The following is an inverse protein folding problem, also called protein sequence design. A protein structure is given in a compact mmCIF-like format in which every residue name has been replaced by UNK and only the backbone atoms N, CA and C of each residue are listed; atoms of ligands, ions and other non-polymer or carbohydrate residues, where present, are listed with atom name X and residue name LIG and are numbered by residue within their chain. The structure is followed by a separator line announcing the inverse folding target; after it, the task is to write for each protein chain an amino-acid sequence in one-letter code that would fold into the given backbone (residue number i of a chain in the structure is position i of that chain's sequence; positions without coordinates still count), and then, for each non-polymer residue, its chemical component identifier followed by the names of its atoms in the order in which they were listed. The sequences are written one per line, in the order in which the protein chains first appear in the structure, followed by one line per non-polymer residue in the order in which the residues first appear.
data_IF_722429486990
#
_entry.id   IF_722429486990
#
_cell.length_a   1.000
_cell.length_b   1.000
_cell.length_c   1.000
_cell.angle_alpha   90.00
_cell.angle_beta   90.00
_cell.angle_gamma   90.00
#
_symmetry.space_group_name_H-M   'P 1'
#
loop_
_entity.id
_entity.type
_entity.pdbx_description
1 polymer ?
#
# COMPACT_ATOMS: atom_id res chain seq x y z
N UNK A 1 27.86 9.35 -20.84
CA UNK A 1 27.46 8.90 -22.21
C UNK A 1 25.94 8.66 -22.15
N UNK A 2 25.68 9.43 -23.49
CA UNK A 2 23.98 9.07 -23.87
C UNK A 2 23.57 7.83 -24.12
N UNK A 3 22.42 7.21 -24.00
CA UNK A 3 22.25 6.41 -24.20
C UNK A 3 20.74 6.12 -24.99
N UNK A 4 20.39 5.46 -26.15
CA UNK A 4 19.00 5.43 -26.87
C UNK A 4 17.62 4.51 -25.91
N UNK A 5 16.86 4.60 -26.25
CA UNK A 5 16.24 3.12 -26.08
C UNK A 5 15.33 3.63 -24.47
N UNK A 6 14.59 3.10 -24.19
CA UNK A 6 13.28 2.84 -23.07
C UNK A 6 13.94 2.81 -21.37
N UNK A 7 13.54 3.31 -20.87
CA UNK A 7 13.47 3.66 -19.39
C UNK A 7 12.54 1.77 -18.94
N UNK A 8 13.73 1.30 -18.49
CA UNK A 8 12.73 0.27 -17.22
C UNK A 8 13.35 0.11 -16.04
N UNK A 9 12.29 0.12 -14.67
CA UNK A 9 12.89 -0.02 -12.96
C UNK A 9 12.70 -1.52 -13.10
N UNK A 10 13.62 -1.79 -13.03
CA UNK A 10 13.43 -3.68 -12.39
C UNK A 10 13.92 -3.38 -10.78
N UNK A 11 13.26 -3.99 -9.84
CA UNK A 11 12.69 -4.52 -8.47
C UNK A 11 13.62 -5.52 -8.30
N UNK A 12 14.78 -5.87 -7.46
CA UNK A 12 15.63 -6.61 -7.48
C UNK A 12 15.57 -7.00 -5.93
N UNK A 13 15.38 -8.53 -4.99
CA UNK A 13 15.33 -8.61 -3.79
C UNK A 13 16.16 -10.05 -3.56
N UNK A 14 17.94 -10.37 -3.55
CA UNK A 14 18.36 -11.22 -3.25
C UNK A 14 18.90 -11.66 -4.27
N UNK A 15 18.90 -12.77 -5.12
CA UNK A 15 19.01 -12.97 -6.63
C UNK A 15 17.57 -13.58 -7.53
N UNK A 16 16.21 -12.52 -7.38
CA UNK A 16 15.43 -12.61 -7.84
C UNK A 16 14.89 -11.29 -8.38
N UNK A 17 14.94 -10.78 -9.80
CA UNK A 17 13.41 -10.74 -10.36
C UNK A 17 12.75 -10.01 -10.54
N UNK A 18 12.25 -9.53 -9.18
CA UNK A 18 10.41 -9.66 -8.72
C UNK A 18 9.91 -8.47 -9.16
N UNK A 19 9.93 -7.89 -9.91
CA UNK A 19 9.14 -7.03 -10.79
C UNK A 19 10.01 -6.05 -11.54
N UNK A 20 9.41 -5.65 -13.04
CA UNK A 20 10.20 -4.59 -13.87
C UNK A 20 9.15 -3.46 -14.58
N UNK A 21 9.15 -2.72 -14.37
CA UNK A 21 8.30 -1.34 -15.04
C UNK A 21 9.05 -0.52 -16.06
N UNK A 22 8.34 -0.40 -16.88
CA UNK A 22 8.39 0.40 -18.06
C UNK A 22 7.64 1.82 -17.63
N UNK A 23 8.23 3.00 -17.65
CA UNK A 23 8.13 4.53 -17.08
C UNK A 23 7.80 5.03 -18.78
N UNK A 24 6.53 5.14 -18.53
CA UNK A 24 5.89 5.96 -19.86
C UNK A 24 5.68 7.26 -19.44
N UNK A 25 6.08 8.37 -20.10
CA UNK A 25 6.00 9.61 -19.62
C UNK A 25 4.53 10.22 -20.01
N UNK A 26 4.25 11.54 -19.48
CA UNK A 26 2.41 11.78 -19.12
C UNK A 26 1.75 11.78 -20.78
N UNK A 27 0.94 11.16 -20.93
CA UNK A 27 0.64 11.25 -22.14
C UNK A 27 -1.04 11.17 -22.72
N UNK A 28 -1.47 11.21 -23.38
CA UNK A 28 -3.10 10.91 -24.02
C UNK A 28 -3.47 10.82 -25.07
N UNK A 29 -4.33 9.98 -24.92
CA UNK A 29 -4.97 9.14 -26.63
C UNK A 29 -6.39 9.67 -26.79
N UNK A 30 -6.22 9.92 -28.15
CA UNK A 30 -7.37 10.94 -28.46
C UNK A 30 -8.72 10.27 -28.85
N UNK A 31 -10.27 10.45 -28.22
CA UNK A 31 -11.27 10.00 -28.62
C UNK A 31 -12.39 10.23 -30.38
N UNK A 32 -11.49 11.72 -30.46
CA UNK A 32 -11.99 12.02 -31.93
C UNK A 32 -13.01 12.90 -31.13
N UNK A 33 -13.33 13.24 -30.16
CA UNK A 33 -14.62 13.69 -29.63
C UNK A 33 -13.96 15.37 -28.34
N UNK A 34 -12.87 14.50 -27.36
CA UNK A 34 -12.72 15.64 -26.42
C UNK A 34 -11.27 16.00 -26.86
N UNK A 35 -11.55 17.09 -25.78
CA UNK A 35 -10.14 18.14 -26.17
C UNK A 35 -9.26 17.14 -24.96
N UNK A 36 -8.29 17.77 -25.07
CA UNK A 36 -7.06 17.18 -24.72
C UNK A 36 -6.76 17.69 -23.30
N UNK A 37 -7.47 18.42 -22.52
CA UNK A 37 -7.89 19.49 -21.45
C UNK A 37 -9.09 18.04 -20.92
N UNK A 38 -9.79 17.58 -21.43
CA UNK A 38 -10.94 16.88 -21.10
C UNK A 38 -10.13 15.01 -21.14
N UNK A 39 -9.67 15.17 -22.04
CA UNK A 39 -8.53 13.43 -21.84
C UNK A 39 -8.00 13.59 -20.25
N UNK A 40 -7.00 14.78 -20.34
CA UNK A 40 -6.50 14.88 -18.76
C UNK A 40 -7.09 14.61 -17.99
N UNK A 41 -8.26 15.38 -17.79
CA UNK A 41 -9.52 15.50 -16.35
C UNK A 41 -10.24 14.12 -16.59
N UNK A 42 -10.29 13.56 -17.84
CA UNK A 42 -10.49 12.04 -17.03
C UNK A 42 -9.61 11.28 -16.94
N UNK A 43 -8.41 10.93 -17.48
CA UNK A 43 -7.34 10.17 -17.08
C UNK A 43 -6.94 10.38 -15.60
N UNK A 44 -7.25 11.99 -15.03
CA UNK A 44 -6.86 12.27 -13.36
C UNK A 44 -8.00 11.58 -12.76
N UNK A 45 -9.36 11.53 -13.13
CA UNK A 45 -10.25 10.61 -12.52
C UNK A 45 -9.98 9.19 -12.64
N UNK A 46 -9.49 8.58 -13.33
CA UNK A 46 -8.99 7.03 -13.08
C UNK A 46 -7.56 7.42 -12.42
N UNK A 47 -6.83 7.89 -12.30
CA UNK A 47 -5.66 8.19 -11.53
C UNK A 47 -5.80 8.05 -9.95
N UNK A 48 -6.99 8.61 -9.94
CA UNK A 48 -7.47 8.98 -8.34
C UNK A 48 -7.57 7.88 -7.85
N UNK A 49 -8.04 6.85 -8.70
CA UNK A 49 -8.97 5.59 -8.08
C UNK A 49 -7.31 4.16 -7.84
N UNK A 50 -6.27 4.74 -8.21
CA UNK A 50 -5.34 4.11 -8.11
C UNK A 50 -4.02 4.62 -6.60
N UNK A 51 -4.07 3.73 -5.81
CA UNK A 51 -2.98 3.41 -4.28
C UNK A 51 -2.10 4.74 -4.54
N UNK A 52 -0.90 4.89 -5.82
CA UNK A 52 0.14 5.09 -6.71
C UNK A 52 -0.18 6.25 -6.70
N UNK A 53 -1.03 6.64 -7.76
CA UNK A 53 -1.65 7.47 -8.73
C UNK A 53 -1.96 8.66 -8.07
N UNK A 54 -2.85 8.54 -7.04
CA UNK A 54 -4.07 9.36 -6.57
C UNK A 54 -3.26 10.94 -6.33
N UNK A 55 -2.28 10.95 -5.72
CA UNK A 55 -1.71 12.23 -5.35
C UNK A 55 -0.44 12.57 -6.94
N UNK A 56 -0.67 12.02 -7.79
CA UNK A 56 0.18 11.90 -9.12
C UNK A 56 -0.32 12.32 -10.16
N UNK A 57 -0.98 13.34 -10.17
CA UNK A 57 -1.98 13.88 -11.34
C UNK A 57 -1.16 14.95 -12.10
N UNK A 58 -1.96 14.30 -13.78
CA UNK A 58 -1.19 15.71 -14.25
C UNK A 58 -1.41 16.91 -14.49
N UNK A 59 -0.77 18.00 -14.14
CA UNK A 59 -1.43 19.59 -14.04
C UNK A 59 -0.89 19.94 -15.33
N UNK A 60 -1.47 20.81 -15.91
CA UNK A 60 -1.50 21.48 -17.10
C UNK A 60 -0.60 22.15 -16.36
N UNK A 61 0.86 22.43 -17.55
CA UNK A 61 1.70 24.17 -16.64
C UNK A 61 2.60 24.40 -17.79
N UNK A 62 3.27 24.95 -18.02
CA UNK A 62 3.89 25.58 -18.95
C UNK A 62 4.67 24.30 -19.87
N UNK A 63 5.32 23.39 -19.20
CA UNK A 63 6.13 22.10 -19.99
C UNK A 63 5.04 21.66 -21.11
N UNK A 64 3.83 21.42 -20.57
CA UNK A 64 2.84 20.83 -21.14
C UNK A 64 2.87 21.58 -22.27
N UNK A 65 2.05 22.78 -21.98
CA UNK A 65 1.83 24.10 -23.10
C UNK A 65 2.88 23.95 -24.01
N UNK A 66 3.98 23.84 -23.63
CA UNK A 66 4.98 23.97 -24.32
C UNK A 66 5.35 22.56 -25.21
N UNK A 67 5.29 21.50 -24.58
CA UNK A 67 4.86 20.32 -25.31
C UNK A 67 4.08 19.92 -26.32
N UNK A 68 2.56 21.20 -26.34
CA UNK A 68 1.68 20.80 -26.81
C UNK A 68 2.29 21.34 -28.54
N UNK A 69 2.72 22.95 -28.07
CA UNK A 69 2.98 23.89 -29.00
C UNK A 69 3.75 23.28 -30.16
N UNK A 70 4.69 22.65 -29.21
CA UNK A 70 5.68 21.83 -30.36
C UNK A 70 5.06 21.20 -31.64
N UNK A 71 4.26 20.62 -31.20
CA UNK A 71 3.50 19.51 -32.20
C UNK A 71 2.23 20.31 -32.96
N UNK A 72 2.10 21.40 -32.79
CA UNK A 72 1.27 22.64 -33.66
C UNK A 72 -0.40 22.24 -32.75
N UNK A 73 -0.39 21.62 -31.09
CA UNK A 73 -1.70 21.42 -30.41
C UNK A 73 -1.78 22.41 -29.09
N UNK A 74 -2.61 22.57 -28.66
CA UNK A 74 -2.99 23.29 -27.42
C UNK A 74 -3.87 22.64 -26.86
N UNK A 75 -4.33 22.84 -25.48
CA UNK A 75 -5.12 21.73 -24.21
C UNK A 75 -6.54 22.14 -24.85
N UNK A 76 -7.23 23.18 -25.67
CA UNK A 76 -8.51 23.17 -26.22
C UNK A 76 -8.53 21.88 -27.89
N UNK A 77 -7.63 21.65 -28.05
CA UNK A 77 -7.64 21.11 -29.44
C UNK A 77 -8.14 19.46 -29.29
N UNK A 78 -8.83 18.71 -30.36
CA UNK A 78 -9.46 17.61 -30.26
C UNK A 78 -8.12 16.66 -30.98
N UNK A 79 -7.92 15.49 -29.89
CA UNK A 79 -7.29 14.64 -30.86
C UNK A 79 -8.11 13.57 -32.04
N UNK A 80 -7.45 12.80 -33.40
CA UNK A 80 -7.88 12.06 -33.71
C UNK A 80 -8.00 10.67 -33.02
N UNK A 81 -9.18 10.13 -33.05
CA UNK A 81 -9.40 8.71 -32.51
C UNK A 81 -8.48 7.69 -32.45
N UNK A 82 -7.50 7.87 -31.11
CA UNK A 82 -6.35 6.50 -31.40
C UNK A 82 -4.82 7.44 -31.52
N UNK A 83 -4.73 8.81 -31.94
CA UNK A 83 -3.50 9.28 -31.80
C UNK A 83 -3.22 9.64 -30.44
N UNK A 84 -1.81 9.22 -30.05
CA UNK A 84 -1.49 9.24 -28.85
C UNK A 84 -0.55 10.84 -28.70
N UNK A 85 -0.61 11.24 -27.76
CA UNK A 85 0.45 12.40 -27.68
C UNK A 85 1.23 12.77 -25.94
N UNK A 86 2.45 12.84 -26.52
CA UNK A 86 2.94 12.92 -24.99
C UNK A 86 2.84 14.21 -24.49
N UNK A 87 2.51 14.68 -23.61
CA UNK A 87 2.38 15.88 -22.67
C UNK A 87 3.64 15.93 -22.25
N UNK A 88 4.49 15.50 -22.14
CA UNK A 88 5.93 15.46 -20.86
C UNK A 88 7.04 14.90 -22.25
N UNK A 89 7.96 15.02 -21.28
CA UNK A 89 9.82 14.45 -22.29
C UNK A 89 10.25 13.64 -21.37
N UNK A 90 9.91 13.54 -20.02
CA UNK A 90 10.23 12.54 -18.55
C UNK A 90 8.99 11.73 -18.20
N UNK A 91 9.59 10.58 -18.00
CA UNK A 91 8.87 9.58 -17.43
C UNK A 91 8.03 9.55 -16.26
N UNK A 92 8.80 10.70 -15.21
CA UNK A 92 8.55 11.00 -13.90
C UNK A 92 6.79 10.44 -13.62
N UNK A 93 7.13 9.60 -12.36
CA UNK A 93 5.52 9.34 -11.65
C UNK A 93 5.00 10.81 -11.38
N UNK A 94 6.13 11.33 -10.42
CA UNK A 94 5.41 12.99 -9.69
C UNK A 94 4.82 13.60 -10.91
N UNK A 95 4.94 13.69 -11.55
CA UNK A 95 4.37 14.34 -12.96
C UNK A 95 3.60 13.79 -13.82
N UNK A 96 2.92 12.84 -13.65
CA UNK A 96 1.92 12.12 -14.59
C UNK A 96 2.28 11.13 -15.15
N UNK A 97 3.31 11.04 -14.97
CA UNK A 97 4.01 9.73 -15.64
C UNK A 97 3.51 8.20 -15.12
N UNK A 98 3.28 7.15 -16.35
CA UNK A 98 2.85 5.75 -16.05
C UNK A 98 3.32 4.27 -16.20
N UNK A 99 3.13 4.03 -14.86
CA UNK A 99 4.01 2.67 -14.79
C UNK A 99 3.52 1.42 -15.20
N UNK A 100 3.96 0.85 -16.61
CA UNK A 100 3.46 -0.49 -16.61
C UNK A 100 4.25 -1.60 -16.28
N UNK A 101 3.55 -2.31 -15.45
CA UNK A 101 4.38 -3.57 -15.19
C UNK A 101 4.50 -4.64 -16.28
N UNK A 102 5.72 -5.00 -16.90
CA UNK A 102 6.41 -5.85 -17.77
C UNK A 102 7.21 -6.87 -17.45
N UNK A 103 7.01 -7.44 -16.35
CA UNK A 103 7.46 -8.32 -15.43
C UNK A 103 7.91 -9.51 -16.01
N UNK A 104 6.83 -10.23 -16.99
CA UNK A 104 6.55 -11.31 -17.63
C UNK A 104 6.77 -11.47 -18.84
N UNK A 105 6.79 -9.77 -19.26
CA UNK A 105 7.71 -9.50 -20.72
C UNK A 105 9.19 -9.53 -21.23
N UNK A 106 10.32 -8.99 -19.80
CA UNK A 106 11.11 -8.50 -20.12
C UNK A 106 11.85 -9.99 -20.04
N UNK A 107 13.36 -10.23 -20.92
CA UNK A 107 13.87 -11.24 -21.30
C UNK A 107 14.59 -11.14 -20.06
N UNK A 108 14.86 -12.80 -20.14
CA UNK A 108 15.51 -13.43 -18.18
C UNK A 108 17.07 -12.65 -18.35
N UNK A 109 17.33 -12.30 -19.55
CA UNK A 109 19.13 -11.99 -19.83
C UNK A 109 18.95 -10.46 -19.24
N UNK A 110 17.99 -9.72 -19.11
CA UNK A 110 17.53 -8.07 -18.56
C UNK A 110 17.40 -8.10 -16.95
N UNK A 111 16.74 -9.41 -16.71
CA UNK A 111 16.64 -9.72 -15.17
C UNK A 111 18.14 -9.91 -14.72
N UNK A 112 18.94 -11.26 -14.87
CA UNK A 112 19.95 -11.19 -14.70
C UNK A 112 20.71 -10.06 -14.67
N UNK A 113 20.86 -9.04 -16.17
CA UNK A 113 21.75 -8.08 -15.67
C UNK A 113 21.67 -7.09 -14.35
N UNK A 114 20.24 -7.29 -14.32
CA UNK A 114 19.61 -5.95 -13.17
C UNK A 114 20.74 -6.97 -11.37
N UNK A 115 20.17 -8.12 -11.63
CA UNK A 115 21.20 -8.74 -9.76
C UNK A 115 22.08 -9.27 -10.60
N UNK A 116 22.95 -9.06 -11.43
CA UNK A 116 24.26 -9.08 -11.31
C UNK A 116 24.94 -7.63 -10.92
N UNK A 117 24.15 -6.57 -11.18
CA UNK A 117 24.49 -5.31 -10.70
C UNK A 117 24.48 -4.96 -9.39
N UNK A 118 23.61 -5.67 -8.37
CA UNK A 118 23.74 -5.73 -6.63
C UNK A 118 24.78 -6.46 -6.85
N UNK A 119 25.36 -7.17 -7.22
CA UNK A 119 26.32 -8.10 -6.79
C UNK A 119 27.69 -8.06 -7.50
N UNK A 120 27.80 -6.65 -8.08
CA UNK A 120 28.98 -5.82 -8.76
C UNK A 120 29.17 -4.84 -7.92
N UNK A 121 28.17 -4.38 -6.91
CA UNK A 121 28.23 -3.15 -6.07
C UNK A 121 28.82 -3.68 -4.17
N UNK A 122 29.15 -5.08 -4.40
CA UNK A 122 29.09 -5.52 -2.97
C UNK A 122 28.07 -6.25 -2.55
N UNK A 123 27.20 -6.50 -3.20
CA UNK A 123 25.90 -7.49 -2.91
C UNK A 123 24.88 -6.88 -1.87
N UNK A 124 24.11 -6.03 -2.54
CA UNK A 124 22.97 -5.13 -1.57
C UNK A 124 22.21 -5.95 -1.43
N UNK A 125 21.05 -6.38 -0.22
CA UNK A 125 20.10 -7.15 -0.58
C UNK A 125 18.66 -7.21 -1.38
N UNK A 126 18.86 -5.82 -1.83
CA UNK A 126 17.27 -5.10 -2.87
C UNK A 126 17.66 -4.17 -3.24
N UNK A 127 17.49 -3.69 -3.85
CA UNK A 127 17.61 -2.59 -4.82
C UNK A 127 16.60 -2.47 -6.56
N UNK A 128 15.94 -1.09 -6.89
CA UNK A 128 15.22 -0.47 -8.05
C UNK A 128 16.54 -0.11 -8.77
N UNK A 129 17.04 -1.15 -9.88
CA UNK A 129 17.71 -1.33 -10.54
C UNK A 129 16.68 0.14 -12.02
N UNK A 130 17.30 0.76 -12.05
CA UNK A 130 17.43 1.43 -13.68
C UNK A 130 17.87 1.07 -15.00
N UNK A 131 17.38 0.33 -15.86
CA UNK A 131 18.25 0.26 -17.29
C UNK A 131 17.61 0.74 -18.33
N UNK A 132 18.10 1.24 -19.05
CA UNK A 132 18.22 1.58 -20.56
C UNK A 132 17.87 0.31 -21.44
N UNK A 133 16.83 0.10 -22.43
CA UNK A 133 16.72 -1.24 -23.18
C UNK A 133 16.48 -0.60 -24.80
N UNK A 134 17.24 -0.27 -25.66
CA UNK A 134 17.24 -0.17 -27.08
C UNK A 134 17.34 -1.51 -27.82
N UNK A 135 16.02 -1.81 -28.51
CA UNK A 135 15.57 -3.29 -29.31
C UNK A 135 17.23 -3.11 -30.29
N UNK A 136 17.50 -2.20 -30.66
CA UNK A 136 18.71 -1.99 -31.99
C UNK A 136 20.10 -1.92 -31.91
N UNK A 137 20.18 -2.24 -30.24
CA UNK A 137 21.68 -2.17 -29.85
C UNK A 137 21.76 -3.32 -29.70
N UNK A 138 23.34 -4.00 -29.81
CA UNK A 138 23.98 -5.26 -29.76
C UNK A 138 24.27 -5.24 -28.24
N UNK A 139 23.72 -4.25 -27.26
CA UNK A 139 23.78 -4.07 -26.12
C UNK A 139 22.86 -4.85 -25.33
N UNK A 140 22.75 -5.92 -24.36
CA UNK A 140 21.32 -6.54 -23.41
C UNK A 140 20.55 -5.07 -22.31
N UNK A 141 21.55 -4.38 -22.37
CA UNK A 141 20.82 -2.65 -21.85
C UNK A 141 21.82 -2.73 -20.75
N UNK A 142 21.55 -0.95 -20.46
CA UNK A 142 22.45 0.25 -19.82
C UNK A 142 21.66 0.19 -18.33
N UNK A 143 22.31 -0.28 -17.28
CA UNK A 143 22.22 -0.50 -16.00
C UNK A 143 22.52 1.79 -15.94
N UNK A 144 21.78 2.41 -15.24
CA UNK A 144 22.05 4.07 -15.40
C UNK A 144 22.04 4.31 -13.78
N UNK A 145 21.06 3.72 -13.14
CA UNK A 145 20.97 3.95 -11.52
C UNK A 145 20.75 2.80 -11.05
N UNK A 146 20.96 2.13 -9.55
CA UNK A 146 21.00 1.46 -8.59
C UNK A 146 20.39 1.99 -7.40
N UNK A 147 19.19 2.19 -6.91
CA UNK A 147 18.93 2.80 -5.38
C UNK A 147 18.38 1.71 -4.79
N UNK A 148 18.61 1.17 -3.69
CA UNK A 148 18.45 0.51 -2.35
C UNK A 148 17.18 0.89 -1.79
N UNK A 149 17.26 2.24 -1.80
CA UNK A 149 15.69 3.04 -1.09
C UNK A 149 14.80 2.52 -2.13
N UNK A 150 14.75 2.43 -3.10
CA UNK A 150 13.74 2.70 -4.49
C UNK A 150 11.99 2.21 -3.82
N UNK A 151 11.00 3.33 -3.90
CA UNK A 151 9.81 3.13 -3.92
C UNK A 151 9.26 1.95 -4.38
N UNK A 152 8.42 1.15 -3.87
CA UNK A 152 7.97 -0.43 -4.40
C UNK A 152 7.14 0.10 -4.77
N UNK A 153 5.80 0.90 -4.34
CA UNK A 153 4.05 1.32 -4.78
C UNK A 153 4.16 1.23 -5.74
N UNK A 154 4.71 1.79 -6.94
CA UNK A 154 4.13 1.47 -8.78
C UNK A 154 4.46 0.29 -9.05
N UNK A 155 5.07 -0.71 -7.87
CA UNK A 155 5.34 -2.02 -8.87
C UNK A 155 3.92 -2.96 -7.96
N UNK A 156 3.64 -2.91 -7.44
CA UNK A 156 2.30 -2.73 -6.35
C UNK A 156 1.37 -2.50 -6.98
N UNK A 157 1.08 -1.32 -7.22
CA UNK A 157 -0.08 -0.86 -8.16
C UNK A 157 0.51 0.07 -9.32
N UNK A 158 0.94 -0.56 -10.47
CA UNK A 158 1.00 -0.13 -12.02
C UNK A 158 -0.88 0.43 -11.93
N UNK A 159 0.09 1.32 -13.50
CA UNK A 159 -1.50 1.74 -14.00
C UNK A 159 -1.72 0.66 -14.86
N UNK A 160 -1.09 -0.07 -15.30
CA UNK A 160 -1.85 -1.43 -16.29
C UNK A 160 -0.58 -2.24 -16.01
N UNK A 161 -1.18 -3.21 -16.16
CA UNK A 161 -0.34 -4.98 -16.03
C UNK A 161 -0.57 -5.44 -14.42
N UNK A 162 0.16 -6.30 -14.23
CA UNK A 162 0.13 -7.26 -13.19
C UNK A 162 0.34 -6.78 -11.83
N UNK A 163 -0.09 -6.53 -10.77
CA UNK A 163 0.28 -6.02 -9.24
C UNK A 163 1.29 -7.33 -8.57
N UNK A 164 2.54 -6.31 -8.57
CA UNK A 164 3.48 -7.47 -8.03
C UNK A 164 3.59 -7.46 -6.42
N UNK A 165 3.79 -8.03 -5.66
CA UNK A 165 3.71 -8.40 -4.30
C UNK A 165 5.33 -8.17 -3.86
N UNK A 166 5.84 -7.30 -4.18
CA UNK A 166 7.17 -6.88 -3.85
C UNK A 166 7.45 -6.90 -2.29
N UNK A 167 6.57 -6.26 -1.27
CA UNK A 167 6.31 -6.15 0.01
C UNK A 167 6.84 -7.94 0.49
N UNK A 168 5.94 -8.71 0.22
CA UNK A 168 6.02 -9.89 0.62
C UNK A 168 7.71 -10.24 0.28
N UNK A 169 7.93 -10.35 -0.52
CA UNK A 169 9.23 -10.64 -1.22
C UNK A 169 10.18 -10.55 -0.12
N UNK A 170 10.05 -8.77 0.03
CA UNK A 170 10.98 -8.43 0.81
C UNK A 170 11.21 -9.14 2.04
N UNK A 171 9.87 -9.55 2.76
CA UNK A 171 9.58 -10.13 4.41
C UNK A 171 10.43 -11.24 4.03
N UNK A 172 9.82 -11.78 3.08
CA UNK A 172 10.53 -13.63 3.09
C UNK A 172 11.75 -13.75 2.70
N UNK A 173 12.49 -12.52 2.31
CA UNK A 173 14.39 -12.81 2.20
C UNK A 173 14.50 -12.20 3.64
N UNK A 174 13.91 -11.44 4.14
CA UNK A 174 14.67 -10.82 5.58
C UNK A 174 14.29 -11.70 6.94
N UNK A 175 13.32 -12.34 6.26
CA UNK A 175 12.37 -13.46 7.80
C UNK A 175 12.05 -14.47 7.16
N UNK A 176 12.83 -15.40 6.47
CA UNK A 176 12.70 -16.73 5.74
C UNK A 176 11.90 -17.89 6.37
N UNK A 177 11.42 -17.45 7.53
CA UNK A 177 10.66 -17.76 8.58
C UNK A 177 8.72 -17.79 8.32
N UNK A 178 8.98 -16.75 7.49
CA UNK A 178 7.83 -15.93 6.82
C UNK A 178 7.09 -16.89 5.69
N UNK A 179 8.38 -17.30 4.99
CA UNK A 179 7.70 -18.18 3.66
C UNK A 179 6.38 -19.00 4.16
N UNK A 180 5.71 -19.12 3.20
CA UNK A 180 4.67 -19.75 2.87
C UNK A 180 3.47 -20.06 4.60
N UNK A 181 3.77 -19.18 5.19
CA UNK A 181 2.95 -19.07 6.73
C UNK A 181 1.64 -18.27 6.04
N UNK A 182 0.36 -19.05 6.29
CA UNK A 182 -0.95 -18.46 5.77
C UNK A 182 -0.81 -16.70 6.41
N UNK A 183 -0.95 -15.79 5.41
CA UNK A 183 -1.40 -14.22 5.54
C UNK A 183 -2.73 -14.46 6.26
N UNK A 184 -2.68 -13.70 7.11
CA UNK A 184 -4.06 -13.25 7.80
C UNK A 184 -4.23 -11.85 7.83
N UNK A 185 -5.79 -11.85 8.33
CA UNK A 185 -6.14 -10.00 8.36
C UNK A 185 -5.94 -9.63 9.56
N UNK A 186 -5.27 -10.03 10.36
CA UNK A 186 -4.83 -9.63 12.04
C UNK A 186 -3.98 -8.15 11.83
N UNK A 187 -4.12 -6.82 11.56
CA UNK A 187 -3.29 -5.64 11.77
C UNK A 187 -2.90 -5.82 12.58
N UNK A 188 -2.09 -4.23 13.36
CA UNK A 188 -2.10 -3.90 14.41
C UNK A 188 -2.29 -1.85 14.29
N UNK A 189 -2.76 -1.28 14.84
CA UNK A 189 -2.22 0.33 14.52
C UNK A 189 -1.03 0.56 14.88
N UNK A 190 -0.21 0.66 13.77
CA UNK A 190 1.39 0.83 13.28
C UNK A 190 1.61 2.42 14.19
N UNK A 191 0.51 3.26 13.84
CA UNK A 191 0.45 4.53 14.63
C UNK A 191 0.00 4.87 15.77
N UNK A 192 -0.65 3.97 16.17
CA UNK A 192 -1.00 4.48 17.55
C UNK A 192 0.25 3.66 18.83
N UNK A 193 0.89 2.24 18.15
CA UNK A 193 2.18 1.87 18.88
C UNK A 193 3.35 2.50 19.01
N UNK A 194 3.56 3.34 17.30
CA UNK A 194 4.52 4.33 17.43
C UNK A 194 4.88 5.50 18.00
N UNK A 195 3.25 6.33 18.19
CA UNK A 195 3.15 7.68 18.97
C UNK A 195 3.42 7.62 20.41
N UNK A 196 2.59 5.75 20.92
CA UNK A 196 3.23 5.75 22.21
C UNK A 196 4.63 5.06 22.79
N UNK A 197 5.25 4.87 21.86
CA UNK A 197 6.81 4.51 22.14
C UNK A 197 7.60 6.09 21.79
N UNK A 198 7.12 6.94 21.16
CA UNK A 198 7.48 8.56 20.81
C UNK A 198 7.42 9.39 21.99
N UNK A 199 6.42 9.34 22.61
CA UNK A 199 6.33 9.77 23.85
C UNK A 199 7.25 9.80 25.18
N UNK A 200 8.08 8.26 25.07
CA UNK A 200 8.95 8.14 25.98
C UNK A 200 8.98 7.19 27.59
N UNK A 201 7.37 7.40 27.59
CA UNK A 201 7.11 7.06 28.76
C UNK A 201 7.49 5.58 28.87
N UNK A 202 6.97 4.76 28.25
CA UNK A 202 7.45 3.31 27.73
C UNK A 202 8.80 2.97 26.94
N UNK A 203 9.48 1.79 27.32
CA UNK A 203 10.56 1.84 26.67
C UNK A 203 10.59 0.47 26.04
N UNK A 204 9.45 -0.49 26.29
CA UNK A 204 8.43 -1.43 25.33
C UNK A 204 7.36 -1.37 25.10
N UNK A 205 6.97 -2.13 23.80
CA UNK A 205 5.56 -2.55 23.76
C UNK A 205 4.90 -3.58 23.31
N UNK A 206 4.13 -4.58 23.31
CA UNK A 206 3.95 -5.82 23.21
C UNK A 206 2.66 -5.94 22.68
N UNK A 207 2.76 -6.61 20.89
CA UNK A 207 1.47 -7.15 20.35
C UNK A 207 1.03 -7.76 20.82
N UNK A 208 -0.17 -8.31 21.34
CA UNK A 208 -1.17 -9.46 21.99
C UNK A 208 -0.90 -10.14 20.04
N UNK A 209 -0.58 -11.63 20.26
CA UNK A 209 -0.57 -12.65 19.98
C UNK A 209 -1.38 -13.23 18.68
N UNK A 210 -1.20 -13.52 17.17
CA UNK A 210 -1.81 -13.19 16.21
C UNK A 210 -3.18 -14.53 16.84
N UNK A 211 -4.23 -14.54 16.85
CA UNK A 211 -5.33 -15.70 17.35
C UNK A 211 -4.26 -16.54 16.10
N UNK A 212 -4.77 -18.17 16.60
CA UNK A 212 -4.39 -19.24 16.03
C UNK A 212 -5.89 -20.37 16.11
N UNK A 213 -5.89 -20.60 15.26
CA UNK A 213 -7.12 -21.56 14.82
C UNK A 213 -8.52 -21.20 13.95
N UNK A 214 -9.81 -21.26 14.51
CA UNK A 214 -11.15 -20.80 14.47
C UNK A 214 -11.29 -19.76 15.56
N UNK A 215 -11.54 -18.66 14.74
CA UNK A 215 -11.71 -17.50 15.60
C UNK A 215 -13.24 -16.92 14.69
N UNK A 216 -14.24 -16.61 16.32
CA UNK A 216 -15.21 -16.02 16.00
C UNK A 216 -15.72 -14.77 16.16
N UNK A 217 -16.79 -13.66 15.83
CA UNK A 217 -16.64 -12.56 15.33
C UNK A 217 -18.25 -11.89 16.78
N UNK A 218 -17.94 -10.97 17.76
CA UNK A 218 -19.14 -10.82 18.50
C UNK A 218 -18.98 -8.76 18.70
N UNK A 219 -20.19 -8.39 18.37
CA UNK A 219 -20.47 -7.01 18.30
C UNK A 219 -20.69 -6.81 19.87
N UNK A 220 -20.27 -5.58 20.20
CA UNK A 220 -20.84 -4.76 21.56
C UNK A 220 -20.98 -3.57 21.89
N UNK A 221 -22.09 -3.03 22.51
CA UNK A 221 -22.32 -1.99 22.13
C UNK A 221 -22.34 -1.56 23.50
N UNK A 222 -21.39 -0.28 23.89
CA UNK A 222 -21.28 0.56 25.04
C UNK A 222 -21.94 1.95 25.03
N UNK A 223 -22.49 2.07 26.09
CA UNK A 223 -23.39 3.34 25.89
C UNK A 223 -23.88 4.30 27.15
N UNK A 224 -23.69 5.85 27.29
CA UNK A 224 -23.72 6.12 28.70
C UNK A 224 -23.42 7.16 28.97
N UNK A 225 -22.32 8.09 29.65
CA UNK A 225 -21.98 8.75 29.75
C UNK A 225 -20.77 9.58 28.71
N UNK A 226 -20.32 10.87 28.14
CA UNK A 226 -19.20 10.66 26.98
C UNK A 226 -17.80 10.03 27.45
N UNK A 227 -17.39 9.33 26.72
CA UNK A 227 -16.64 8.66 26.40
C UNK A 227 -15.19 9.14 26.42
N UNK A 228 -14.74 9.47 27.53
CA UNK A 228 -13.47 10.58 26.90
C UNK A 228 -12.68 9.77 26.30
N UNK A 229 -11.05 9.99 25.59
CA UNK A 229 -9.87 9.76 25.28
C UNK A 229 -9.58 8.30 26.36
N UNK A 230 -9.15 9.36 27.36
CA UNK A 230 -8.53 7.96 28.25
C UNK A 230 -9.41 7.21 28.76
N UNK A 231 -10.83 6.72 28.38
CA UNK A 231 -11.74 6.28 28.88
C UNK A 231 -11.54 4.75 28.29
N UNK A 232 -11.77 5.72 26.54
CA UNK A 232 -11.24 4.76 25.50
C UNK A 232 -9.75 3.78 25.90
N UNK A 233 -8.84 4.35 26.12
CA UNK A 233 -7.63 3.90 26.61
C UNK A 233 -8.02 2.48 27.10
N UNK A 234 -8.43 2.92 28.40
CA UNK A 234 -8.50 2.04 29.69
C UNK A 234 -9.36 0.93 28.59
N UNK A 235 -10.56 0.97 28.43
CA UNK A 235 -11.35 -0.50 27.43
C UNK A 235 -10.72 -0.83 26.79
N UNK A 236 -10.03 -0.09 25.63
CA UNK A 236 -9.11 -0.89 24.61
C UNK A 236 -7.65 -2.14 25.57
N UNK A 237 -7.22 -1.33 26.61
CA UNK A 237 -6.65 -2.02 28.04
C UNK A 237 -7.48 -3.06 27.86
N UNK A 238 -8.34 -3.38 28.66
CA UNK A 238 -9.37 -4.35 29.45
C UNK A 238 -9.31 -5.70 28.26
N UNK A 239 -9.69 -4.71 27.03
CA UNK A 239 -9.55 -5.86 25.45
C UNK A 239 -8.11 -7.01 25.66
N UNK A 240 -7.03 -5.96 25.63
CA UNK A 240 -5.93 -7.05 25.80
C UNK A 240 -6.12 -7.83 26.67
N UNK A 241 -5.53 -7.07 28.26
CA UNK A 241 -6.03 -8.31 29.23
C UNK A 241 -6.41 -9.24 28.84
N UNK A 242 -7.53 -9.07 28.48
CA UNK A 242 -8.19 -10.22 27.75
C UNK A 242 -7.75 -11.19 26.71
N UNK A 243 -7.05 -10.98 26.24
CA UNK A 243 -6.08 -11.31 24.58
C UNK A 243 -7.30 -11.06 23.75
N UNK A 244 -8.48 -10.33 23.76
CA UNK A 244 -9.34 -9.80 22.54
C UNK A 244 -8.92 -9.09 21.47
N UNK A 245 -8.96 -9.07 20.39
CA UNK A 245 -8.69 -8.48 19.70
C UNK A 245 -9.87 -7.66 19.03
N UNK A 246 -9.82 -6.82 18.16
CA UNK A 246 -10.91 -5.57 17.68
C UNK A 246 -10.59 -4.16 17.32
N UNK A 247 -11.46 -4.02 16.50
CA UNK A 247 -11.98 -2.37 16.00
C UNK A 247 -12.67 -1.94 17.29
N UNK A 248 -12.73 -0.99 17.05
CA UNK A 248 -12.97 0.19 18.01
C UNK A 248 -13.43 1.34 17.47
N UNK A 249 -15.06 1.36 17.51
CA UNK A 249 -15.88 2.25 16.47
C UNK A 249 -16.52 3.54 17.85
N UNK A 250 -16.34 4.71 17.46
CA UNK A 250 -17.17 5.60 18.24
C UNK A 250 -17.77 5.71 17.05
N UNK A 251 -19.48 5.83 17.67
CA UNK A 251 -20.65 6.24 16.99
C UNK A 251 -20.69 7.87 16.92
N UNK A 252 -20.82 8.51 18.14
CA UNK A 252 -20.85 9.05 18.89
C UNK A 252 -20.00 9.43 20.21
N UNK A 253 -20.09 10.66 20.63
CA UNK A 253 -19.49 11.39 22.16
C UNK A 253 -20.11 10.31 23.33
N UNK A 254 -21.06 9.58 23.16
CA UNK A 254 -21.53 8.88 24.56
C UNK A 254 -21.75 7.39 24.15
N UNK A 255 -21.42 7.19 23.16
CA UNK A 255 -21.72 5.36 22.41
C UNK A 255 -20.53 5.18 21.35
N UNK A 256 -19.96 3.95 21.79
CA UNK A 256 -18.67 2.92 21.10
C UNK A 256 -19.55 1.36 20.76
N UNK A 257 -18.74 1.16 19.55
CA UNK A 257 -19.22 -0.30 18.98
C UNK A 257 -17.77 -0.60 19.23
N UNK A 258 -18.03 -1.93 19.87
CA UNK A 258 -16.10 -3.42 20.03
C UNK A 258 -16.83 -4.18 19.16
N UNK A 259 -16.02 -4.32 17.89
CA UNK A 259 -16.23 -5.15 17.04
C UNK A 259 -15.01 -6.07 17.59
N UNK A 260 -15.51 -7.25 18.19
CA UNK A 260 -14.26 -8.02 18.46
C UNK A 260 -13.99 -9.49 18.06
N UNK A 261 -12.42 -10.01 17.74
CA UNK A 261 -13.00 -11.61 17.06
C UNK A 261 -12.21 -12.15 18.74
N UNK A 262 -12.40 -13.47 18.03
CA UNK A 262 -12.37 -13.93 19.66
C UNK A 262 -11.73 -15.30 19.36
N UNK A 263 -10.36 -16.08 19.60
CA UNK A 263 -10.06 -17.54 19.82
C UNK A 263 -10.61 -18.08 20.71
N UNK A 264 -11.12 -17.80 21.60
CA UNK A 264 -12.13 -18.34 22.69
C UNK A 264 -13.30 -17.51 23.56
N UNK A 265 -14.30 -18.26 24.17
CA UNK A 265 -15.40 -17.80 24.28
C UNK A 265 -15.43 -17.41 25.75
N UNK A 266 -14.66 -17.82 26.40
CA UNK A 266 -14.61 -17.78 27.67
C UNK A 266 -13.89 -16.63 28.39
N UNK A 267 -12.77 -16.18 27.26
CA UNK A 267 -11.92 -14.62 27.15
C UNK A 267 -12.89 -13.50 26.68
N UNK A 268 -14.42 -14.11 25.95
CA UNK A 268 -14.85 -12.87 25.66
C UNK A 268 -16.06 -12.64 26.44
N UNK A 269 -16.34 -13.37 27.66
CA UNK A 269 -17.31 -13.54 28.67
C UNK A 269 -16.05 -13.15 29.70
N UNK A 270 -15.36 -13.33 30.12
CA UNK A 270 -14.25 -12.61 30.85
C UNK A 270 -14.11 -11.05 30.57
N UNK A 271 -14.11 -10.79 29.60
CA UNK A 271 -14.17 -9.26 29.25
C UNK A 271 -15.52 -8.51 29.28
N UNK A 272 -16.78 -9.18 28.73
CA UNK A 272 -17.53 -8.71 29.27
C UNK A 272 -17.60 -8.56 31.03
N UNK A 273 -17.58 -9.94 31.58
CA UNK A 273 -17.23 -9.63 33.22
C UNK A 273 -17.14 -7.94 33.78
N UNK A 274 -15.69 -8.28 33.06
CA UNK A 274 -14.74 -7.41 33.52
C UNK A 274 -14.97 -5.42 33.41
N UNK A 275 -16.07 -5.33 32.28
CA UNK A 275 -16.15 -4.03 32.14
C UNK A 275 -17.51 -3.89 32.23
N UNK A 276 -18.57 -4.35 32.40
CA UNK A 276 -19.53 -4.52 33.19
C UNK A 276 -19.37 -3.77 34.71
N UNK A 277 -18.20 -4.79 35.77
CA UNK A 277 -17.82 -4.61 36.56
C UNK A 277 -17.30 -3.39 36.75
N UNK A 278 -16.10 -3.15 35.89
CA UNK A 278 -15.59 -1.57 35.83
C UNK A 278 -16.18 -0.54 35.26
N UNK A 279 -17.39 -0.32 34.81
CA UNK A 279 -18.15 0.61 34.43
C UNK A 279 -19.71 0.33 34.62
N UNK A 280 -20.32 -0.06 35.83
CA UNK A 280 -21.58 -0.14 36.42
C UNK A 280 -22.78 0.78 35.62
N UNK A 281 -22.27 1.79 35.76
CA UNK A 281 -23.10 3.00 35.00
C UNK A 281 -23.51 3.71 33.51
N UNK A 282 -22.47 2.44 32.36
CA UNK A 282 -22.82 2.02 31.38
C UNK A 282 -23.34 1.40 31.00
N UNK A 283 -24.20 1.28 29.71
CA UNK A 283 -24.93 0.08 29.05
C UNK A 283 -24.08 -0.56 28.34
N UNK A 284 -24.09 -1.75 28.72
CA UNK A 284 -23.07 -2.96 27.97
C UNK A 284 -23.95 -3.79 27.46
N UNK A 285 -24.12 -4.27 25.75
CA UNK A 285 -25.38 -4.21 25.14
C UNK A 285 -24.19 -5.03 24.04
N UNK A 286 -25.01 -6.80 24.30
CA UNK A 286 -23.72 -7.60 23.56
C UNK A 286 -25.21 -7.77 22.24
N UNK A 287 -24.77 -7.21 20.81
CA UNK A 287 -24.91 -7.20 19.57
C UNK A 287 -25.30 -8.26 18.94
N UNK A 288 -24.02 -9.20 18.87
CA UNK A 288 -23.96 -10.53 18.52
C UNK A 288 -22.96 -10.82 19.48
N UNK A 289 -23.47 -12.69 19.51
CA UNK A 289 -22.55 -13.19 20.13
C UNK A 289 -21.52 -13.75 19.05
N UNK A 290 -20.13 -14.38 19.88
CA UNK A 290 -19.31 -15.21 19.24
C UNK A 290 -20.07 -15.96 18.59
N UNK A 291 -19.59 -16.05 16.84
CA UNK A 291 -20.04 -16.68 16.13
C UNK A 291 -18.87 -17.01 14.82
N UNK A 292 -18.64 -18.09 14.33
CA UNK A 292 -17.78 -18.27 13.57
C UNK A 292 -18.04 -17.64 12.26
N UNK A 293 -16.90 -16.44 11.53
CA UNK A 293 -16.84 -15.97 10.74
C UNK A 293 -15.80 -16.62 9.48
N UNK A 294 -16.09 -16.51 8.10
CA UNK A 294 -15.76 -16.73 6.83
C UNK A 294 -15.05 -15.55 6.05
N UNK A 295 -15.15 -14.51 6.92
CA UNK A 295 -15.04 -13.34 5.91
C UNK A 295 -13.81 -12.34 6.05
N UNK A 296 -13.29 -12.08 5.46
CA UNK A 296 -12.19 -11.16 4.30
C UNK A 296 -12.01 -9.90 5.23
N UNK A 297 -12.49 -9.89 6.48
CA UNK A 297 -12.03 -8.16 7.18
C UNK A 297 -10.67 -8.25 7.46
N UNK A 298 -10.38 -6.88 7.49
CA UNK A 298 -8.97 -6.71 8.06
C UNK A 298 -9.19 -6.07 10.20
N UNK A 299 -8.44 -6.80 10.62
CA UNK A 299 -8.64 -6.76 12.54
C UNK A 299 -7.75 -6.04 13.02
N UNK A 300 -7.92 -5.15 14.21
CA UNK A 300 -7.06 -4.56 14.71
C UNK A 300 -6.77 -5.16 15.89
N UNK A 301 -5.52 -6.16 15.88
CA UNK A 301 -5.02 -6.87 17.12
C UNK A 301 -5.00 -5.32 17.74
N UNK A 302 -4.98 -5.93 19.60
CA UNK A 302 -4.91 -5.02 20.33
C UNK A 302 -3.56 -5.09 20.97
N UNK A 303 -3.11 -3.98 21.38
CA UNK A 303 -0.98 -3.79 21.54
C UNK A 303 -1.35 -3.23 23.17
N UNK A 304 -0.24 -4.74 24.23
CA UNK A 304 -0.24 -4.66 25.14
C UNK A 304 0.83 -3.09 25.50
N UNK A 305 1.12 -2.60 26.90
CA UNK A 305 2.26 -2.45 27.36
C UNK A 305 3.07 -2.93 28.46
N UNK A 306 4.37 -2.94 28.70
CA UNK A 306 4.47 -3.41 29.94
C UNK A 306 5.69 -2.03 30.31
#
# INVERSE_FOLDING_TARGET
KHYYGNEYRIYVVGDEAVSCVYREAASVTGDGEKTIQQLITDKNRARKKNPNLKNKLIKVDFEIERMLSRQGLMTSSVLDKGQQVFLRSTSNLSIGGEPFDVTDEISDEIKQLAVDSLKAIGNIPHAGVDIIIDPTADTKGVVIEINPTAGITFHVFPYNGKMRDVPSKLIDYYFPETKGVPKNNFIFDYKEATEILKDGQYNQLQIAPCPSGETMRATVKMSGKPISGGRMLRIKRSALITQLSGKFERVDKSTILLHMIISKKSRFELFIRRIKKRYPDYNIEVISQPEKTTEDEYFYRGITFK
#
